data_IF_278607322993
#
_entry.id   IF_278607322993
#
_cell.length_a   1.000
_cell.length_b   1.000
_cell.length_c   1.000
_cell.angle_alpha   90.00
_cell.angle_beta   90.00
_cell.angle_gamma   90.00
#
_symmetry.space_group_name_H-M   'P 1'
#
loop_
_entity.id
_entity.type
_entity.pdbx_description
1 polymer ?
#
# COMPACT_ATOMS: atom_id res chain seq x y z
N UNK A 1 9.32 -80.18 -44.09
CA UNK A 1 9.35 -79.36 -45.20
C UNK A 1 9.24 -77.99 -44.87
N UNK A 2 10.06 -76.84 -44.78
CA UNK A 2 10.60 -76.05 -46.04
C UNK A 2 9.30 -75.25 -46.56
N UNK A 3 9.23 -74.36 -46.36
CA UNK A 3 9.74 -72.57 -46.81
C UNK A 3 9.54 -71.38 -46.35
N UNK A 4 10.31 -70.71 -45.75
CA UNK A 4 10.07 -69.31 -46.01
C UNK A 4 9.27 -68.58 -46.91
N UNK A 5 8.94 -67.84 -47.04
CA UNK A 5 8.46 -66.18 -47.60
C UNK A 5 8.10 -65.49 -47.35
N UNK A 6 9.22 -64.18 -47.25
CA UNK A 6 8.81 -62.78 -47.04
C UNK A 6 8.32 -61.99 -47.85
N UNK A 7 7.21 -61.22 -47.64
CA UNK A 7 7.36 -59.50 -48.69
C UNK A 7 6.57 -58.50 -47.85
N UNK A 8 6.61 -57.91 -47.32
CA UNK A 8 6.73 -56.33 -47.09
C UNK A 8 5.08 -55.92 -46.83
N UNK A 9 4.78 -54.98 -46.03
CA UNK A 9 4.72 -53.55 -45.69
C UNK A 9 4.43 -53.38 -44.58
N UNK A 10 5.11 -52.80 -43.60
CA UNK A 10 4.54 -51.10 -43.38
C UNK A 10 3.43 -50.43 -42.74
N UNK A 11 3.13 -50.45 -41.07
CA UNK A 11 3.53 -49.75 -40.46
C UNK A 11 2.60 -48.75 -40.31
N UNK A 12 1.77 -47.71 -39.25
CA UNK A 12 2.16 -48.79 -38.07
C UNK A 12 0.60 -47.29 -36.71
N UNK A 13 0.76 -47.86 -35.55
CA UNK A 13 0.30 -47.18 -34.43
C UNK A 13 -1.37 -46.86 -34.28
N UNK A 14 -1.97 -47.82 -33.27
CA UNK A 14 -2.56 -47.59 -32.82
C UNK A 14 -2.54 -48.83 -31.66
N UNK A 15 -2.10 -48.75 -30.20
CA UNK A 15 -2.44 -48.14 -29.25
C UNK A 15 -2.00 -47.62 -28.67
N UNK A 16 -1.82 -46.13 -27.88
CA UNK A 16 -0.48 -46.02 -26.54
C UNK A 16 -1.67 -44.74 -26.11
N UNK A 17 -2.91 -44.91 -25.45
CA UNK A 17 -3.49 -44.71 -25.01
C UNK A 17 -4.08 -44.80 -23.54
N UNK A 18 -3.48 -44.11 -22.56
CA UNK A 18 -4.44 -43.80 -21.22
C UNK A 18 -3.34 -44.45 -20.28
N UNK A 19 -2.24 -43.27 -20.42
CA UNK A 19 -2.24 -42.74 -18.60
C UNK A 19 -1.28 -41.24 -19.03
N UNK A 20 -2.43 -40.56 -18.95
CA UNK A 20 -2.01 -38.83 -18.72
C UNK A 20 -2.98 -38.32 -18.35
N UNK A 21 -3.30 -37.39 -17.10
CA UNK A 21 -4.28 -36.50 -16.62
C UNK A 21 -5.32 -37.48 -15.79
N UNK A 22 -5.01 -37.06 -14.30
CA UNK A 22 -5.19 -35.69 -14.23
C UNK A 22 -4.11 -35.64 -12.37
N UNK A 23 -3.73 -34.58 -11.98
CA UNK A 23 -3.29 -33.61 -11.13
C UNK A 23 -3.39 -32.31 -11.44
N UNK A 24 -4.61 -32.01 -12.23
CA UNK A 24 -5.48 -30.73 -11.61
C UNK A 24 -5.96 -30.28 -10.05
N UNK A 25 -4.88 -30.23 -9.24
CA UNK A 25 -4.79 -29.66 -8.32
C UNK A 25 -5.72 -28.30 -8.68
N UNK A 26 -6.69 -28.06 -7.54
CA UNK A 26 -7.38 -26.52 -7.90
C UNK A 26 -6.88 -25.56 -7.53
N UNK A 27 -7.17 -25.23 -9.09
CA UNK A 27 -7.40 -23.47 -9.16
C UNK A 27 -7.65 -22.83 -8.51
N UNK A 28 -7.48 -22.06 -7.37
CA UNK A 28 -8.08 -21.22 -6.35
C UNK A 28 -9.23 -20.05 -7.18
N UNK A 29 -10.34 -19.82 -6.96
CA UNK A 29 -10.72 -19.07 -7.92
C UNK A 29 -9.91 -17.52 -7.32
N UNK A 30 -10.12 -16.67 -8.81
CA UNK A 30 -9.55 -15.53 -7.85
C UNK A 30 -10.50 -14.61 -6.78
N UNK A 31 -9.64 -14.22 -6.36
CA UNK A 31 -10.28 -13.49 -5.41
C UNK A 31 -11.19 -12.01 -6.00
N UNK A 32 -12.14 -11.64 -5.54
CA UNK A 32 -12.65 -10.31 -5.98
C UNK A 32 -13.32 -9.40 -5.17
N UNK A 33 -13.18 -8.54 -5.49
CA UNK A 33 -13.50 -7.63 -4.72
C UNK A 33 -15.54 -7.48 -4.18
N UNK A 34 -15.78 -7.19 -3.32
CA UNK A 34 -17.50 -7.03 -3.02
C UNK A 34 -17.54 -5.72 -3.16
N UNK A 35 -18.54 -5.81 -4.34
CA UNK A 35 -19.39 -4.13 -4.42
C UNK A 35 -19.97 -3.32 -3.30
N UNK A 36 -19.22 -2.06 -3.49
CA UNK A 36 -19.41 -1.77 -4.55
C UNK A 36 -17.39 -1.57 -5.19
N UNK A 37 -16.60 -1.84 -4.78
CA UNK A 37 -15.24 -2.09 -4.88
C UNK A 37 -14.78 -2.60 -6.26
N UNK A 38 -14.00 -1.96 -7.02
CA UNK A 38 -13.95 -2.21 -8.24
C UNK A 38 -12.26 -3.26 -8.36
N UNK A 39 -11.56 -4.17 -8.79
CA UNK A 39 -10.53 -5.51 -8.48
C UNK A 39 -10.22 -4.63 -9.53
N UNK A 40 -8.97 -4.60 -8.96
CA UNK A 40 -7.04 -4.43 -10.19
C UNK A 40 -6.39 -5.60 -9.26
N UNK A 41 -5.97 -6.42 -9.97
CA UNK A 41 -5.03 -7.32 -9.69
C UNK A 41 -5.60 -7.63 -8.24
N UNK A 42 -4.65 -8.08 -6.98
CA UNK A 42 -4.53 -7.98 -5.88
C UNK A 42 -5.01 -6.32 -5.09
N UNK A 43 -5.84 -5.79 -5.62
CA UNK A 43 -6.55 -4.33 -5.00
C UNK A 43 -7.70 -4.24 -5.48
N UNK A 44 -8.32 -3.66 -4.34
CA UNK A 44 -9.88 -2.89 -4.69
C UNK A 44 -9.65 -1.37 -4.73
N UNK A 45 -10.39 -0.73 -5.57
CA UNK A 45 -11.04 0.47 -5.98
C UNK A 45 -12.49 0.98 -5.22
N UNK A 46 -12.83 1.78 -4.52
CA UNK A 46 -14.20 2.53 -4.04
C UNK A 46 -13.81 3.53 -4.24
N UNK A 47 -15.15 4.04 -5.76
CA UNK A 47 -14.80 5.10 -6.50
C UNK A 47 -16.29 6.26 -5.71
N UNK A 48 -16.14 6.74 -5.01
CA UNK A 48 -16.88 8.03 -4.19
C UNK A 48 -17.68 9.14 -5.32
N UNK A 49 -18.45 8.37 -5.87
CA UNK A 49 -18.79 9.58 -7.35
C UNK A 49 -19.91 10.56 -7.09
N UNK A 50 -20.49 10.68 -6.16
CA UNK A 50 -21.50 11.46 -5.98
C UNK A 50 -21.15 11.56 -3.85
N UNK A 51 -20.01 11.97 -3.54
CA UNK A 51 -20.12 12.62 -2.19
C UNK A 51 -18.64 13.34 -2.17
N UNK A 52 -18.78 14.71 -2.49
CA UNK A 52 -17.63 15.45 -2.03
C UNK A 52 -17.24 15.82 -0.90
N UNK A 53 -16.04 15.54 -0.65
CA UNK A 53 -15.39 15.79 0.88
C UNK A 53 -14.27 16.59 0.74
N UNK A 54 -13.97 16.77 2.31
CA UNK A 54 -12.82 17.33 2.62
C UNK A 54 -11.70 16.52 2.66
N UNK A 55 -10.62 16.82 2.93
CA UNK A 55 -9.54 15.55 2.90
C UNK A 55 -9.59 14.94 3.83
N UNK A 56 -9.63 15.11 4.70
CA UNK A 56 -9.88 14.65 6.47
C UNK A 56 -11.16 13.65 6.48
N UNK A 57 -12.16 14.11 5.76
CA UNK A 57 -13.39 13.32 6.12
C UNK A 57 -13.64 12.37 4.85
N UNK A 58 -12.56 12.63 4.16
CA UNK A 58 -12.79 11.54 2.45
C UNK A 58 -12.06 10.45 3.21
N UNK A 59 -10.22 10.87 3.53
CA UNK A 59 -9.93 9.14 4.56
C UNK A 59 -10.81 8.89 5.21
N UNK A 60 -11.61 9.86 6.45
CA UNK A 60 -12.15 8.96 7.44
C UNK A 60 -13.32 8.14 6.98
N UNK A 61 -13.78 8.31 5.65
CA UNK A 61 -14.82 7.59 4.97
C UNK A 61 -14.12 6.30 4.20
N UNK A 62 -12.89 6.38 3.70
CA UNK A 62 -11.75 5.64 3.28
C UNK A 62 -11.47 4.23 4.50
N UNK A 63 -10.89 5.00 5.65
CA UNK A 63 -10.76 4.21 6.92
C UNK A 63 -11.94 3.67 7.38
N UNK A 64 -13.28 3.85 7.37
CA UNK A 64 -14.78 3.35 7.77
C UNK A 64 -14.64 1.85 6.78
N UNK A 65 -14.55 2.16 5.47
CA UNK A 65 -14.79 1.42 5.08
C UNK A 65 -13.67 -0.01 4.31
N UNK A 66 -12.76 0.33 5.36
CA UNK A 66 -11.77 -0.66 5.29
C UNK A 66 -10.21 -0.74 4.09
N UNK A 67 -10.22 0.84 3.74
CA UNK A 67 -9.30 1.06 3.45
C UNK A 67 -8.48 2.41 3.47
N UNK A 68 -7.83 3.29 2.20
CA UNK A 68 -7.42 4.92 2.67
C UNK A 68 -7.89 5.02 1.84
N UNK A 69 -7.58 6.93 1.54
CA UNK A 69 -7.79 7.26 0.21
C UNK A 69 -6.35 7.15 -0.69
N UNK A 70 -6.44 6.57 -2.30
CA UNK A 70 -6.48 6.04 -2.82
C UNK A 70 -4.24 5.66 -3.12
N UNK A 71 -3.61 4.88 -3.15
CA UNK A 71 -2.37 5.11 -3.52
C UNK A 71 -2.25 4.44 -4.82
N UNK A 72 -1.51 5.41 -5.66
CA UNK A 72 -1.37 5.06 -7.12
C UNK A 72 0.00 4.78 -7.18
N UNK A 73 0.48 3.43 -7.15
CA UNK A 73 2.13 3.05 -7.09
C UNK A 73 3.03 2.69 -8.51
N UNK A 74 2.04 3.00 -9.52
CA UNK A 74 2.28 2.52 -10.99
C UNK A 74 1.80 3.06 -11.78
N UNK A 75 1.74 3.11 -13.64
CA UNK A 75 1.50 3.52 -14.14
C UNK A 75 0.21 2.62 -14.65
N UNK A 76 -0.19 1.75 -14.18
CA UNK A 76 -0.80 0.31 -14.28
C UNK A 76 -2.03 0.63 -13.36
N UNK A 77 -2.00 0.65 -12.33
CA UNK A 77 -2.72 1.43 -11.26
C UNK A 77 -3.14 2.87 -11.84
N UNK A 78 -2.69 3.59 -12.54
CA UNK A 78 -3.27 5.40 -12.85
C UNK A 78 -4.03 4.75 -14.35
N UNK A 79 -3.73 3.79 -15.20
CA UNK A 79 -4.58 3.84 -16.49
C UNK A 79 -5.52 3.00 -15.28
N UNK A 80 -5.91 1.90 -14.81
CA UNK A 80 -6.83 1.10 -13.87
C UNK A 80 -7.72 2.17 -13.96
N UNK A 81 -7.67 3.42 -12.92
CA UNK A 81 -8.52 4.70 -12.49
C UNK A 81 -8.84 5.23 -13.48
N UNK A 82 -8.16 5.59 -14.75
CA UNK A 82 -8.74 6.58 -15.89
C UNK A 82 -9.71 5.81 -16.49
N UNK A 83 -9.54 4.23 -16.84
CA UNK A 83 -10.27 3.70 -17.78
C UNK A 83 -11.63 3.50 -17.12
N UNK A 84 -11.25 3.53 -15.59
CA UNK A 84 -12.68 3.38 -14.62
C UNK A 84 -13.59 4.22 -14.55
N UNK A 85 -13.17 5.36 -14.18
CA UNK A 85 -14.12 6.87 -14.57
C UNK A 85 -14.15 7.11 -15.74
N UNK A 86 -13.76 6.77 -16.24
CA UNK A 86 -14.16 7.06 -17.67
C UNK A 86 -15.34 6.13 -18.16
N UNK A 87 -15.26 4.55 -17.84
CA UNK A 87 -16.47 3.89 -18.08
C UNK A 87 -17.99 4.34 -17.28
N UNK A 88 -17.76 4.84 -15.89
CA UNK A 88 -19.00 5.55 -15.13
C UNK A 88 -19.73 6.51 -15.67
N UNK A 89 -19.16 6.99 -16.81
CA UNK A 89 -19.93 8.39 -17.54
C UNK A 89 -19.32 9.65 -17.68
N UNK A 90 -19.67 10.27 -19.07
CA UNK A 90 -19.25 11.61 -19.67
C UNK A 90 -19.48 12.28 -18.22
N UNK A 91 -20.28 13.00 -17.56
CA UNK A 91 -20.36 14.14 -16.46
C UNK A 91 -19.02 13.47 -15.18
N UNK A 92 -18.76 12.22 -15.19
CA UNK A 92 -17.32 12.67 -14.15
C UNK A 92 -16.01 12.51 -14.89
N UNK A 93 -15.87 12.47 -16.11
CA UNK A 93 -14.70 12.53 -17.04
C UNK A 93 -13.90 13.94 -16.43
N UNK A 94 -14.32 14.98 -16.39
CA UNK A 94 -13.56 16.28 -16.01
C UNK A 94 -13.67 16.40 -14.72
N UNK A 95 -14.12 15.48 -13.43
CA UNK A 95 -14.00 15.35 -12.11
C UNK A 95 -12.64 15.64 -12.02
N UNK A 96 -12.73 15.95 -10.66
CA UNK A 96 -11.43 15.87 -9.71
C UNK A 96 -11.65 14.98 -8.20
N UNK A 97 -10.65 14.21 -8.49
CA UNK A 97 -10.57 12.83 -7.63
C UNK A 97 -9.74 13.29 -6.19
N UNK A 98 -10.02 13.38 -5.15
CA UNK A 98 -9.06 13.04 -4.12
C UNK A 98 -7.96 11.75 -4.29
N UNK A 99 -6.76 11.84 -3.63
CA UNK A 99 -6.16 10.32 -3.62
C UNK A 99 -5.19 10.51 -2.22
N UNK A 100 -4.74 9.62 -1.99
CA UNK A 100 -3.97 10.11 -0.60
C UNK A 100 -2.47 10.04 -0.07
N UNK A 101 -2.06 10.88 -1.40
CA UNK A 101 -1.16 11.50 -1.83
C UNK A 101 -1.03 13.00 -1.10
N UNK A 102 -0.41 13.36 0.43
CA UNK A 102 -0.20 14.06 1.07
C UNK A 102 1.14 14.64 1.41
N UNK A 103 1.67 16.06 1.47
CA UNK A 103 2.80 16.46 2.12
C UNK A 103 2.43 16.81 3.25
N UNK A 104 3.54 15.90 3.99
CA UNK A 104 3.58 15.78 5.73
C UNK A 104 4.50 17.11 6.04
N UNK A 105 5.43 17.44 5.34
CA UNK A 105 6.42 18.53 5.75
C UNK A 105 5.78 20.21 5.29
N UNK A 106 5.83 20.92 6.45
CA UNK A 106 4.89 22.27 5.97
C UNK A 106 6.32 23.54 5.79
N UNK A 107 7.12 22.64 5.72
CA UNK A 107 8.44 23.58 5.37
C UNK A 107 9.09 23.23 3.82
N UNK A 108 8.17 21.59 3.01
CA UNK A 108 9.06 21.06 1.69
C UNK A 108 7.89 20.84 1.55
N UNK A 109 7.60 21.34 -0.06
CA UNK A 109 7.13 21.05 -1.27
C UNK A 109 6.98 19.94 -1.64
N UNK A 110 7.87 19.05 -1.64
CA UNK A 110 8.33 17.95 -2.31
C UNK A 110 8.42 16.56 -1.33
N UNK A 111 8.17 16.94 0.03
CA UNK A 111 7.63 15.81 0.85
C UNK A 111 6.72 15.02 0.89
N UNK A 112 6.07 14.20 -0.21
CA UNK A 112 4.86 13.83 -0.16
C UNK A 112 4.54 12.39 0.29
N UNK A 113 4.06 12.06 1.00
CA UNK A 113 3.64 10.37 1.26
C UNK A 113 1.98 9.55 1.00
N UNK A 114 2.04 8.05 0.91
CA UNK A 114 0.72 7.64 0.72
C UNK A 114 0.16 7.62 2.32
N UNK A 115 -1.26 7.95 2.69
CA UNK A 115 -1.69 7.31 3.40
C UNK A 115 -1.84 6.56 3.79
N UNK A 116 -2.03 5.01 3.03
CA UNK A 116 -2.13 3.89 3.01
C UNK A 116 -0.46 3.13 3.92
N UNK A 117 0.42 4.05 3.44
CA UNK A 117 1.82 4.16 3.70
C UNK A 117 2.49 3.11 2.38
N UNK A 118 1.93 2.78 1.15
CA UNK A 118 2.83 2.54 -0.09
C UNK A 118 3.97 3.05 -0.18
N UNK A 119 4.85 2.12 -0.32
CA UNK A 119 6.63 2.81 -0.98
C UNK A 119 6.25 2.80 -2.56
N UNK A 120 6.19 4.29 -3.08
CA UNK A 120 5.80 4.44 -4.56
C UNK A 120 6.82 5.38 -4.84
N UNK A 121 7.88 5.14 -5.75
CA UNK A 121 8.88 6.37 -6.75
C UNK A 121 7.57 6.90 -7.19
N UNK A 122 6.37 6.34 -8.09
CA UNK A 122 5.94 6.62 -9.12
C UNK A 122 4.90 8.21 -8.91
N UNK A 123 5.43 9.01 -9.87
CA UNK A 123 4.67 10.34 -9.57
C UNK A 123 4.00 10.75 -10.93
N UNK A 124 2.45 10.88 -11.12
CA UNK A 124 2.30 11.38 -12.54
C UNK A 124 2.16 13.27 -12.65
N UNK A 125 2.45 14.06 -11.73
CA UNK A 125 2.08 15.17 -11.44
C UNK A 125 1.90 16.16 -12.96
N UNK A 126 0.75 16.78 -12.57
CA UNK A 126 0.75 17.66 -14.23
C UNK A 126 1.90 19.03 -14.16
N UNK A 127 2.68 19.38 -15.23
CA UNK A 127 3.64 20.28 -15.08
C UNK A 127 3.23 21.12 -14.08
N UNK A 128 4.35 21.87 -13.80
CA UNK A 128 4.89 23.33 -12.80
C UNK A 128 3.97 22.28 -11.20
N UNK A 129 3.75 21.00 -10.76
CA UNK A 129 3.47 20.91 -10.15
C UNK A 129 4.14 19.53 -9.18
N UNK A 130 4.12 19.71 -7.81
CA UNK A 130 3.59 20.61 -6.94
C UNK A 130 4.16 21.97 -6.86
N UNK A 131 3.44 23.09 -6.83
CA UNK A 131 3.99 24.17 -6.98
C UNK A 131 3.49 25.30 -5.17
N UNK A 132 3.00 24.29 -4.28
CA UNK A 132 2.80 25.03 -2.91
C UNK A 132 3.04 24.42 -1.95
N UNK A 133 3.23 24.94 -0.92
CA UNK A 133 3.87 24.61 0.41
C UNK A 133 2.05 24.51 1.72
N UNK A 134 0.80 25.27 1.01
CA UNK A 134 -0.12 25.38 1.43
C UNK A 134 -1.15 24.73 0.59
N UNK A 135 -0.72 23.91 -0.18
CA UNK A 135 -1.79 22.58 -0.66
C UNK A 135 -1.47 21.79 -0.57
N UNK A 136 -1.61 21.11 0.44
CA UNK A 136 -1.18 19.92 1.05
C UNK A 136 -1.35 18.33 0.86
N UNK A 137 -3.04 18.50 -0.07
CA UNK A 137 -3.45 17.65 -0.37
C UNK A 137 -3.25 17.29 -1.92
N UNK A 138 -3.75 16.08 -2.46
CA UNK A 138 -3.44 15.36 -3.61
C UNK A 138 -4.68 15.25 -4.62
N UNK A 139 -5.25 15.91 -5.85
CA UNK A 139 -5.95 15.61 -6.74
C UNK A 139 -5.55 14.99 -8.09
N UNK A 140 -6.33 14.12 -8.25
CA UNK A 140 -6.35 13.63 -9.77
C UNK A 140 -7.38 14.15 -10.51
N UNK A 141 -6.81 15.28 -11.44
CA UNK A 141 -7.67 15.60 -12.14
C UNK A 141 -7.97 15.67 -13.52
N UNK A 142 -9.32 15.42 -13.59
CA UNK A 142 -9.98 14.42 -14.89
C UNK A 142 -9.76 15.53 -16.25
N UNK A 143 -9.46 17.19 -15.97
CA UNK A 143 -9.53 17.81 -17.10
C UNK A 143 -8.91 18.04 -17.80
N UNK A 144 -7.28 17.26 -16.90
CA UNK A 144 -6.16 17.73 -17.57
C UNK A 144 -5.25 16.23 -17.46
N UNK A 145 -6.17 15.52 -17.63
CA UNK A 145 -5.66 14.02 -18.30
C UNK A 145 -5.53 13.04 -17.41
N UNK A 146 -6.20 13.18 -16.20
CA UNK A 146 -6.06 12.78 -14.60
C UNK A 146 -4.74 12.86 -14.19
N UNK A 147 -3.33 13.57 -14.45
CA UNK A 147 -2.27 14.11 -13.95
C UNK A 147 -2.68 15.04 -12.60
N UNK A 148 -1.56 14.75 -11.49
CA UNK A 148 -1.57 15.28 -9.91
C UNK A 148 -1.39 16.42 -10.11
N UNK A 149 -2.52 17.06 -9.11
CA UNK A 149 -2.07 18.55 -8.80
C UNK A 149 -1.93 18.59 -7.15
N UNK A 150 -1.54 19.44 -6.51
CA UNK A 150 -1.63 19.86 -5.28
C UNK A 150 -3.03 21.07 -5.14
N UNK A 151 -3.58 20.32 -3.47
CA UNK A 151 -4.87 21.23 -3.93
C UNK A 151 -4.76 21.53 -1.53
N UNK A 152 -5.74 22.90 -1.61
CA UNK A 152 -6.04 22.97 -0.67
C UNK A 152 -6.92 22.04 0.47
N UNK A 153 -6.55 21.53 1.44
CA UNK A 153 -7.30 20.14 1.88
C UNK A 153 -8.38 20.02 2.65
N UNK A 154 -9.04 21.60 2.51
CA UNK A 154 -10.24 22.04 2.90
C UNK A 154 -11.14 22.45 2.04
N UNK A 155 -10.92 22.28 0.77
CA UNK A 155 -11.54 22.12 -0.37
C UNK A 155 -12.11 20.55 -0.74
N UNK A 156 -13.51 20.82 -1.39
CA UNK A 156 -14.05 19.63 -1.30
C UNK A 156 -14.12 18.68 -3.14
N UNK A 157 -14.13 17.35 -2.94
CA UNK A 157 -13.74 16.65 -3.95
C UNK A 157 -14.41 15.36 -3.95
N UNK A 158 -14.59 15.16 -5.19
CA UNK A 158 -14.97 13.53 -5.19
C UNK A 158 -13.70 12.61 -4.72
N UNK A 159 -13.95 11.78 -4.13
CA UNK A 159 -12.49 10.66 -3.57
C UNK A 159 -12.57 9.17 -3.83
N UNK A 160 -11.59 8.56 -3.84
CA UNK A 160 -11.12 7.07 -4.43
C UNK A 160 -10.49 6.49 -3.02
N UNK A 161 -10.92 5.51 -2.85
CA UNK A 161 -10.48 4.51 -1.50
C UNK A 161 -9.63 3.69 -2.35
N UNK A 162 -8.84 3.22 -1.65
CA UNK A 162 -8.23 1.69 -1.67
C UNK A 162 -7.79 0.66 -0.87
N UNK A 163 -8.09 -0.86 -0.95
CA UNK A 163 -7.76 -1.64 -0.22
C UNK A 163 -6.73 -2.63 -0.94
N UNK A 164 -6.17 -3.39 0.17
CA UNK A 164 -5.52 -5.00 -0.74
C UNK A 164 -6.64 -6.10 -0.66
N UNK A 165 -6.09 -6.68 -1.81
CA UNK A 165 -7.55 -7.77 -1.83
C UNK A 165 -7.07 -9.00 -1.07
N UNK A 166 -6.19 -9.14 -0.23
CA UNK A 166 -5.44 -9.81 0.94
C UNK A 166 -4.61 -10.84 0.19
N UNK A 167 -3.37 -10.52 0.09
CA UNK A 167 -1.94 -11.20 0.64
C UNK A 167 -1.84 -11.06 1.44
N UNK A 168 -2.77 -11.89 2.78
CA UNK A 168 -2.32 -11.73 4.14
C UNK A 168 -1.27 -11.11 5.14
N UNK A 169 -1.88 -9.40 4.90
CA UNK A 169 -0.41 -8.10 5.67
C UNK A 169 -1.41 -7.13 6.39
N UNK A 170 -2.35 -7.93 6.66
CA UNK A 170 -3.30 -7.13 8.25
C UNK A 170 -3.89 -8.34 8.89
N UNK A 171 -2.96 -8.64 9.99
CA UNK A 171 -3.67 -9.59 10.88
C UNK A 171 -4.60 -9.16 11.78
N UNK A 172 -5.71 -8.58 11.54
CA UNK A 172 -7.19 -8.43 12.43
C UNK A 172 -7.10 -7.76 13.44
N UNK A 173 -8.32 -6.51 13.66
CA UNK A 173 -8.39 -6.40 14.77
C UNK A 173 -8.61 -6.89 15.87
N UNK A 174 -7.81 -5.96 17.00
CA UNK A 174 -8.33 -6.60 18.37
C UNK A 174 -9.23 -5.69 18.99
N UNK A 175 -10.11 -6.01 19.87
CA UNK A 175 -10.76 -5.09 21.44
C UNK A 175 -9.68 -5.10 22.68
N UNK A 176 -9.51 -4.10 22.97
CA UNK A 176 -8.49 -4.35 24.35
C UNK A 176 -7.33 -2.98 24.39
N UNK A 177 -6.84 -2.95 25.34
CA UNK A 177 -5.66 -2.01 25.73
C UNK A 177 -4.50 -2.42 25.13
N UNK A 178 -4.37 -1.93 24.20
CA UNK A 178 -2.41 -2.04 23.67
C UNK A 178 -1.44 -2.40 25.09
N UNK A 179 -0.80 -3.85 24.81
CA UNK A 179 0.05 -3.71 25.81
C UNK A 179 0.63 -3.04 26.17
N UNK A 180 1.38 -2.70 27.34
CA UNK A 180 2.04 -1.59 27.61
C UNK A 180 3.45 -1.37 27.52
N UNK A 181 4.24 -2.33 26.37
CA UNK A 181 5.41 -2.20 25.80
C UNK A 181 5.00 -0.55 24.27
N UNK A 182 4.62 0.44 25.03
CA UNK A 182 4.79 1.56 23.99
C UNK A 182 5.86 1.99 23.74
N UNK A 183 5.92 2.13 22.27
CA UNK A 183 7.68 2.39 21.82
C UNK A 183 7.32 4.19 21.55
N UNK A 184 6.23 4.83 21.00
CA UNK A 184 6.36 6.33 21.19
C UNK A 184 4.88 6.39 20.62
N UNK A 185 4.27 8.25 21.36
CA UNK A 185 3.30 8.81 20.78
C UNK A 185 3.66 10.04 20.14
N UNK A 186 3.13 10.24 19.23
CA UNK A 186 2.85 11.32 17.97
C UNK A 186 2.15 11.53 17.56
N UNK A 187 1.93 12.70 17.87
CA UNK A 187 0.68 13.49 16.97
C UNK A 187 0.98 13.42 15.43
N UNK A 188 -0.23 12.68 14.33
CA UNK A 188 -0.05 12.25 13.33
C UNK A 188 0.59 11.39 12.92
N UNK A 189 1.33 10.27 13.89
CA UNK A 189 2.20 9.42 13.23
C UNK A 189 0.95 8.47 12.33
N UNK A 190 1.79 8.43 11.00
CA UNK A 190 0.99 7.29 9.74
C UNK A 190 1.39 5.94 10.15
N UNK A 191 0.44 5.07 9.51
CA UNK A 191 0.29 3.73 9.72
C UNK A 191 1.96 3.36 9.04
N UNK A 192 2.31 3.95 7.97
CA UNK A 192 3.80 3.77 7.53
C UNK A 192 4.63 3.99 8.54
N UNK A 193 4.69 4.82 9.30
CA UNK A 193 5.61 5.06 10.03
C UNK A 193 5.56 4.73 11.27
N UNK A 194 4.43 4.14 11.93
CA UNK A 194 4.67 3.00 12.31
C UNK A 194 5.20 1.42 11.96
N UNK A 195 4.73 0.93 10.83
CA UNK A 195 4.82 0.01 10.44
C UNK A 195 6.75 -0.01 10.14
N UNK A 196 7.12 1.21 9.38
CA UNK A 196 8.20 0.91 9.40
C UNK A 196 9.70 1.24 10.26
N UNK A 197 9.18 1.81 11.63
CA UNK A 197 9.56 1.98 12.92
C UNK A 197 9.78 0.45 13.19
N UNK A 198 8.41 0.25 13.44
CA UNK A 198 9.03 -1.41 14.24
C UNK A 198 9.55 -2.31 13.51
N UNK A 199 9.13 -2.40 12.21
CA UNK A 199 10.23 -3.48 11.20
C UNK A 199 11.33 -3.03 11.27
N UNK A 200 11.60 -1.69 11.42
CA UNK A 200 13.72 -1.39 11.70
C UNK A 200 14.38 -1.81 12.98
N UNK A 201 13.29 -2.10 14.17
CA UNK A 201 13.28 -2.47 15.76
C UNK A 201 13.56 -4.04 15.45
N UNK A 202 13.35 -4.93 14.37
CA UNK A 202 13.34 -6.25 13.82
C UNK A 202 12.11 -6.78 14.83
N UNK A 203 10.58 -6.46 15.65
CA UNK A 203 9.82 -6.69 15.29
C UNK A 203 8.90 -7.38 14.63
N UNK A 204 8.23 -8.16 14.32
CA UNK A 204 7.26 -8.74 13.27
C UNK A 204 5.73 -8.43 13.20
N UNK A 205 5.55 -7.43 14.60
CA UNK A 205 4.11 -6.87 14.01
C UNK A 205 4.54 -5.34 14.36
N UNK A 206 3.50 -4.64 14.11
CA UNK A 206 3.02 -3.09 14.55
C UNK A 206 1.48 -2.59 14.49
N UNK A 207 1.14 -1.82 15.68
CA UNK A 207 -0.12 -1.58 16.45
C UNK A 207 -0.05 -0.54 15.76
N UNK A 208 -1.45 0.25 15.33
CA UNK A 208 -1.40 1.19 15.24
C UNK A 208 -3.17 1.86 15.81
N UNK A 209 -3.07 3.11 16.06
CA UNK A 209 -3.99 3.78 16.78
C UNK A 209 -3.72 5.10 16.36
N UNK A 210 -4.84 6.05 15.95
CA UNK A 210 -4.52 7.27 16.09
C UNK A 210 -3.79 7.81 16.99
N UNK A 211 -2.46 8.73 16.66
CA UNK A 211 -1.84 9.04 17.26
C UNK A 211 -0.97 8.47 18.19
N UNK A 212 -0.75 6.65 17.81
CA UNK A 212 0.00 6.38 18.94
C UNK A 212 0.56 4.79 18.26
N UNK A 213 1.73 4.73 18.31
CA UNK A 213 2.36 3.26 18.07
C UNK A 213 2.64 2.26 18.80
N UNK A 214 2.45 0.99 17.78
CA UNK A 214 3.08 -0.25 19.21
C UNK A 214 3.75 -1.28 18.65
N UNK A 215 5.54 -1.49 18.91
CA UNK A 215 5.90 -2.85 17.96
C UNK A 215 5.62 -3.79 18.78
N UNK A 216 4.88 -4.88 18.41
CA UNK A 216 4.39 -6.23 19.23
C UNK A 216 5.49 -7.63 18.76
N UNK A 217 5.34 -8.11 19.54
CA UNK A 217 5.63 -9.77 19.87
C UNK A 217 4.79 -10.42 19.55
N UNK A 218 5.02 -12.11 19.12
CA UNK A 218 3.38 -12.98 19.13
C UNK A 218 3.19 -13.35 20.25
N UNK A 219 3.80 -13.25 21.00
CA UNK A 219 3.73 -13.46 22.84
C UNK A 219 2.70 -12.32 23.52
N UNK A 220 3.25 -10.90 22.99
CA UNK A 220 2.24 -10.24 23.27
C UNK A 220 0.66 -10.20 23.08
N UNK A 221 0.33 -10.50 21.81
CA UNK A 221 -0.64 -10.73 21.31
C UNK A 221 -1.46 -11.71 22.46
N UNK A 222 -1.26 -13.02 22.65
CA UNK A 222 -2.31 -13.94 23.93
C UNK A 222 -2.03 -12.71 24.98
N UNK A 223 -1.97 -11.91 25.14
CA UNK A 223 -2.41 -10.98 26.46
C UNK A 223 -3.18 -10.09 26.63
N UNK A 224 -3.74 -9.63 24.65
CA UNK A 224 -4.87 -9.25 24.74
C UNK A 224 -6.08 -10.31 24.92
N UNK A 225 -6.27 -10.71 25.90
CA UNK A 225 -7.42 -11.80 26.61
C UNK A 225 -8.77 -11.20 26.87
N UNK A 226 -9.49 -10.97 25.56
CA UNK A 226 -10.88 -10.54 25.55
C UNK A 226 -10.94 -10.41 23.93
N UNK A 227 -9.95 -10.45 22.96
CA UNK A 227 -9.62 -10.67 21.58
C UNK A 227 -10.07 -12.74 21.14
N UNK A 228 -12.00 -12.41 21.43
CA UNK A 228 -12.23 -13.01 20.47
C UNK A 228 -11.81 -12.46 19.07
N UNK A 229 -11.29 -13.61 18.08
CA UNK A 229 -11.11 -13.23 16.97
C UNK A 229 -12.48 -13.09 15.70
N UNK A 230 -13.89 -12.32 16.88
CA UNK A 230 -14.68 -11.50 16.26
C UNK A 230 -14.09 -10.80 14.91
N UNK A 231 -14.24 -11.05 13.63
CA UNK A 231 -15.40 -10.85 12.83
C UNK A 231 -16.25 -10.10 13.97
N UNK A 232 -15.57 -8.70 13.63
CA UNK A 232 -15.95 -7.72 12.40
C UNK A 232 -16.89 -8.24 11.45
N UNK A 233 -18.55 -8.06 11.91
CA UNK A 233 -19.16 -8.60 11.64
C UNK A 233 -20.18 -8.71 10.53
N UNK A 234 -19.21 -7.87 9.39
CA UNK A 234 -19.75 -7.26 8.23
C UNK A 234 -19.00 -5.84 8.29
N UNK A 235 -18.00 -6.02 9.61
CA UNK A 235 -17.63 -5.02 10.06
C UNK A 235 -15.52 -4.85 9.85
N UNK A 236 -15.40 -5.72 9.52
CA UNK A 236 -14.03 -5.90 8.82
C UNK A 236 -13.59 -7.27 8.13
N UNK A 237 -13.85 -6.85 6.69
CA UNK A 237 -13.59 -7.21 5.84
C UNK A 237 -12.06 -5.98 5.14
N UNK A 238 -10.94 -5.81 5.56
CA UNK A 238 -10.14 -5.15 5.28
C UNK A 238 -10.37 -3.49 6.01
N UNK A 239 -11.03 -3.52 7.52
CA UNK A 239 -11.26 -2.33 8.15
C UNK A 239 -10.16 -2.10 9.16
N UNK A 240 -9.70 -1.03 9.16
CA UNK A 240 -8.32 -0.68 9.81
C UNK A 240 -9.65 -0.32 11.11
N UNK A 241 -9.54 -0.75 12.72
CA UNK A 241 -10.22 -0.82 13.51
C UNK A 241 -9.29 -0.09 14.74
N UNK A 242 -9.15 1.22 14.57
CA UNK A 242 -8.39 2.35 14.96
C UNK A 242 -9.17 3.42 16.66
N UNK A 243 -9.97 3.40 17.32
CA UNK A 243 -10.38 4.03 18.25
C UNK A 243 -9.52 4.14 19.43
N UNK A 244 -10.61 4.32 20.86
CA UNK A 244 -9.67 4.45 22.03
C UNK A 244 -9.88 2.88 22.50
N UNK A 245 -10.71 1.67 22.24
CA UNK A 245 -10.80 0.67 22.67
C UNK A 245 -10.18 -0.09 21.46
N UNK A 246 -10.16 -0.34 20.32
CA UNK A 246 -9.64 -1.02 19.44
C UNK A 246 -8.55 -0.84 19.35
N UNK A 247 -7.56 -1.52 18.30
CA UNK A 247 -5.79 -1.60 17.77
C UNK A 247 -6.20 -1.71 16.36
N UNK A 248 -5.84 -1.81 15.56
CA UNK A 248 -5.44 -2.31 14.02
C UNK A 248 -3.56 -3.10 14.34
N UNK A 249 -3.94 -4.37 13.86
CA UNK A 249 -2.28 -5.33 14.19
C UNK A 249 -1.81 -5.33 12.29
N UNK A 250 -0.66 -4.71 11.92
CA UNK A 250 -0.67 -5.16 10.95
C UNK A 250 0.99 -6.35 10.98
N UNK A 251 1.31 -7.04 10.01
CA UNK A 251 2.03 -8.30 10.34
C UNK A 251 3.40 -7.40 9.24
N UNK A 252 4.38 -7.36 9.62
CA UNK A 252 5.50 -6.44 9.25
C UNK A 252 6.07 -7.18 8.05
N UNK A 253 6.25 -8.69 8.38
CA UNK A 253 6.93 -9.69 7.64
C UNK A 253 5.95 -9.71 6.23
N UNK A 254 4.94 -9.10 5.93
CA UNK A 254 4.14 -9.29 4.64
C UNK A 254 4.08 -8.32 3.88
N UNK A 255 4.44 -6.92 4.71
CA UNK A 255 4.62 -5.74 3.94
C UNK A 255 6.19 -5.52 2.90
N UNK A 256 5.61 -5.90 2.05
CA UNK A 256 7.27 -6.14 1.16
C UNK A 256 7.43 -4.66 -0.16
N UNK A 257 6.39 -3.38 0.35
CA UNK A 257 7.10 -2.56 -0.30
C UNK A 257 8.11 -1.51 0.97
N UNK A 258 8.98 -1.64 0.48
CA UNK A 258 10.42 -1.37 1.04
C UNK A 258 11.11 0.15 0.56
N UNK A 259 11.22 0.96 0.90
CA UNK A 259 12.53 2.07 0.13
C UNK A 259 13.26 1.36 -0.22
N UNK A 260 14.19 2.07 -1.56
CA UNK A 260 15.30 1.51 -1.77
C UNK A 260 16.72 2.23 -0.86
N UNK A 261 16.00 3.35 -0.50
CA UNK A 261 17.04 4.14 0.14
C UNK A 261 17.26 4.70 1.30
N UNK A 262 17.58 5.25 2.59
CA UNK A 262 17.44 6.50 3.47
C UNK A 262 16.68 7.90 3.03
N UNK A 263 17.82 7.84 1.44
CA UNK A 263 16.78 9.05 0.79
C UNK A 263 15.30 9.02 0.22
N UNK A 264 14.95 7.34 -0.03
CA UNK A 264 13.64 7.11 -0.47
C UNK A 264 12.54 7.66 0.49
N UNK A 265 13.10 6.73 1.88
CA UNK A 265 12.83 7.02 3.43
C UNK A 265 12.26 8.59 3.37
N UNK A 266 13.11 9.24 3.40
CA UNK A 266 13.07 10.55 3.59
C UNK A 266 12.06 11.33 2.39
N UNK A 267 12.02 11.15 1.54
CA UNK A 267 10.83 11.29 0.67
C UNK A 267 9.40 10.93 0.74
N UNK A 268 9.53 9.20 1.40
CA UNK A 268 8.15 9.35 2.05
C UNK A 268 7.90 9.48 3.34
N UNK A 269 8.42 10.91 4.09
CA UNK A 269 7.78 11.36 5.13
C UNK A 269 8.57 10.56 6.64
N UNK A 270 9.61 9.34 6.25
CA UNK A 270 9.81 9.25 8.05
C UNK A 270 11.31 10.13 7.99
N UNK A 271 10.50 10.68 9.46
CA UNK A 271 11.88 11.89 9.80
C UNK A 271 11.84 11.84 11.42
N UNK A 272 11.48 10.52 11.72
CA UNK A 272 11.93 10.14 13.20
C UNK A 272 13.35 9.77 13.09
N UNK A 273 13.86 10.01 13.66
CA UNK A 273 15.37 8.94 14.47
C UNK A 273 14.92 7.36 14.50
N UNK A 274 15.64 6.52 13.54
CA UNK A 274 15.24 5.37 13.80
C UNK A 274 15.60 4.40 12.81
N UNK A 275 15.95 3.10 12.91
CA UNK A 275 16.47 2.23 12.46
C UNK A 275 15.18 1.75 11.28
N UNK A 276 15.31 1.77 10.09
CA UNK A 276 14.51 1.58 9.22
C UNK A 276 14.64 0.22 8.06
N UNK A 277 13.83 -0.75 8.01
CA UNK A 277 14.67 -1.51 6.59
C UNK A 277 14.43 -0.72 5.30
N UNK A 278 15.20 -0.88 4.55
CA UNK A 278 15.68 -1.28 3.17
C UNK A 278 16.07 -1.94 2.16
N UNK A 279 15.44 -1.95 0.81
CA UNK A 279 15.72 -2.95 0.15
C UNK A 279 17.05 -2.48 -0.97
N UNK A 280 17.70 -3.03 -0.89
CA UNK A 280 19.07 -3.13 -2.20
C UNK A 280 18.95 -4.46 -2.99
N UNK A 281 18.33 -4.66 -4.49
CA UNK A 281 18.04 -5.61 -5.24
C UNK A 281 16.87 -6.10 -4.39
N UNK A 282 17.82 -7.60 -4.37
CA UNK A 282 16.95 -8.82 -3.65
C UNK A 282 16.93 -8.69 -2.10
N UNK A 283 18.05 -8.01 -1.35
CA UNK A 283 18.52 -7.71 -0.21
C UNK A 283 17.78 -7.01 0.52
N UNK A 284 17.15 -7.11 1.85
CA UNK A 284 16.61 -6.08 2.93
C UNK A 284 17.79 -6.08 3.84
N UNK A 285 18.38 -4.84 3.76
CA UNK A 285 18.89 -3.96 4.71
C UNK A 285 18.55 -3.19 6.05
N UNK A 286 18.56 -3.47 7.67
CA UNK A 286 18.46 -2.88 8.68
C UNK A 286 19.24 -1.32 8.42
N UNK A 287 19.00 -0.10 8.25
CA UNK A 287 20.21 1.51 7.89
C UNK A 287 18.96 2.51 8.55
N UNK A 288 20.62 2.58 9.46
CA UNK A 288 19.95 4.13 10.06
C UNK A 288 20.14 5.00 9.44
N UNK A 289 19.21 6.02 9.55
CA UNK A 289 18.87 7.17 8.40
C UNK A 289 19.38 8.57 9.02
N UNK A 290 19.45 8.07 10.32
CA UNK A 290 19.49 9.68 11.21
C UNK A 290 21.11 9.54 11.89
N UNK A 291 21.56 10.92 12.10
CA UNK A 291 23.11 10.94 13.23
C UNK A 291 22.54 10.90 14.35
N UNK A 292 23.81 10.72 14.85
CA UNK A 292 23.98 10.42 15.90
C UNK A 292 23.20 12.02 17.40
N UNK A 293 23.61 13.29 16.52
CA UNK A 293 22.83 14.29 17.03
C UNK A 293 21.00 13.86 16.60
N UNK A 294 20.47 12.94 16.01
CA UNK A 294 19.21 13.42 15.63
C UNK A 294 18.92 13.79 13.98
N UNK A 295 19.78 14.48 13.86
CA UNK A 295 20.14 15.14 12.31
C UNK A 295 19.54 13.96 11.54
N UNK A 296 18.93 14.13 10.58
CA UNK A 296 18.86 13.05 8.86
C UNK A 296 20.06 13.10 8.54
N UNK A 297 20.88 12.42 8.17
CA UNK A 297 21.64 11.66 7.38
C UNK A 297 21.85 12.79 6.32
N UNK A 298 22.47 13.97 6.09
CA UNK A 298 22.75 14.14 4.22
C UNK A 298 23.74 13.26 3.70
N UNK A 299 23.20 12.63 2.67
CA UNK A 299 24.52 12.16 2.17
C UNK A 299 24.15 13.21 0.97
N UNK A 300 25.31 13.99 1.17
CA UNK A 300 26.22 15.37 0.00
C UNK A 300 26.38 14.26 -1.18
N UNK A 301 25.34 14.54 -1.96
CA UNK A 301 25.20 14.36 -3.73
C UNK A 301 26.65 14.46 -3.52
N UNK A 302 27.57 12.92 -4.09
CA UNK A 302 28.75 12.92 -4.64
C UNK A 302 28.10 13.56 -6.27
N UNK A 303 28.42 14.92 -6.35
CA UNK A 303 28.70 15.43 -7.09
C UNK A 303 30.08 15.34 -7.60
N UNK A 304 30.69 14.51 -8.89
CA UNK A 304 31.30 14.33 -9.04
C UNK A 304 32.26 15.38 -10.00
N UNK A 305 33.45 16.45 -9.49
CA UNK A 305 33.99 17.20 -9.22
C UNK A 305 35.11 16.54 -10.38
N UNK A 306 34.76 16.07 -11.14
CA UNK A 306 35.70 15.52 -12.27
C UNK A 306 35.35 16.05 -13.85
N UNK A 307 34.80 17.57 -14.34
CA UNK A 307 35.84 18.77 -15.32
C UNK A 307 36.23 19.35 -14.71
N UNK A 308 37.91 19.62 -14.19
CA UNK A 308 39.04 20.46 -14.63
C UNK A 308 39.95 20.26 -14.96
N UNK A 309 40.79 19.57 -16.10
CA UNK A 309 41.59 19.74 -16.93
C UNK A 309 41.48 19.96 -18.37
#
# INVERSE_FOLDING_TARGET
MIRIDLHSKVFPWLIISAVLLTLAEGAAKPKRCESPWRTFRSVCFMFADNNHQKFEDAQTICYKKGGFLASIRNSQEQGFLIKTIQGMGSSLARVRWLIGLYQYDETDNRAYRWLDGSVSSFRNWMPTQPNSVYERCTLLDGSNGYKWRDEICSNRALFICRKDLEKDGSMSCFKGHPPPQQIFEKKGVSVTECLEHCRGQGFPLAGSVPDKCFCLKPDNINALKEAERHECNGHCQNQHCGNNNFITIYNLTYYTDTAESCEDLSQLGLSNPSTYVTKSGEEEKLQNCFSDDGERKSLKTHRDNSFNR
#
